data_IF_031934333509
#
_entry.id   IF_031934333509
#
_cell.length_a   1.000
_cell.length_b   1.000
_cell.length_c   1.000
_cell.angle_alpha   90.00
_cell.angle_beta   90.00
_cell.angle_gamma   90.00
#
_symmetry.space_group_name_H-M   'P 1'
#
loop_
_entity.id
_entity.type
_entity.pdbx_description
1 polymer ?
#
# COMPACT_ATOMS: atom_id res chain seq x y z
N UNK A 1 -22.07 9.07 -6.20
CA UNK A 1 -20.96 9.51 -5.27
C UNK A 1 -19.97 9.09 -6.00
N UNK A 2 -19.76 9.79 -6.99
CA UNK A 2 -18.22 9.15 -7.87
C UNK A 2 -17.27 9.75 -7.18
N UNK A 3 -16.65 8.96 -6.79
CA UNK A 3 -15.18 8.86 -6.32
C UNK A 3 -13.92 9.28 -7.18
N UNK A 4 -13.70 9.77 -7.39
CA UNK A 4 -12.70 10.71 -8.62
C UNK A 4 -11.05 10.22 -8.01
N UNK A 5 -10.81 9.06 -8.50
CA UNK A 5 -9.97 8.04 -8.19
C UNK A 5 -8.54 8.60 -9.46
N UNK A 6 -8.98 9.12 -9.84
CA UNK A 6 -7.86 9.63 -11.23
C UNK A 6 -7.65 10.85 -11.07
N UNK A 7 -5.92 11.12 -9.96
CA UNK A 7 -5.18 12.55 -10.00
C UNK A 7 -4.43 12.36 -10.72
N UNK A 8 -3.48 13.85 -10.92
CA UNK A 8 -1.91 13.58 -11.70
C UNK A 8 -1.05 12.54 -11.22
N UNK A 9 -1.57 12.04 -10.12
CA UNK A 9 -0.70 10.85 -9.78
C UNK A 9 -1.08 9.15 -10.23
N UNK A 10 -1.92 9.53 -11.18
CA UNK A 10 -2.13 8.37 -11.54
C UNK A 10 -3.87 7.67 -11.30
N UNK A 11 -3.72 6.27 -11.58
CA UNK A 11 -4.68 5.83 -11.58
C UNK A 11 -4.74 4.33 -10.22
N UNK A 12 -5.65 4.48 -9.16
CA UNK A 12 -5.35 3.16 -8.16
C UNK A 12 -5.61 2.28 -8.95
N UNK A 13 -5.32 1.19 -8.52
CA UNK A 13 -5.33 -0.23 -8.87
C UNK A 13 -6.45 -0.30 -7.90
N UNK A 14 -6.91 -1.92 -7.96
CA UNK A 14 -8.10 -3.07 -7.47
C UNK A 14 -7.44 -2.80 -5.97
N UNK A 15 -8.35 -3.36 -4.88
CA UNK A 15 -7.91 -3.26 -3.43
C UNK A 15 -7.86 -4.61 -3.36
N UNK A 16 -7.32 -5.32 -2.66
CA UNK A 16 -6.86 -6.19 -2.18
C UNK A 16 -7.92 -7.14 -0.92
N UNK A 17 -8.19 -7.62 -1.17
CA UNK A 17 -9.37 -8.45 -0.05
C UNK A 17 -9.21 -8.47 1.59
N UNK A 18 -10.19 -8.24 1.95
CA UNK A 18 -10.06 -8.14 3.73
C UNK A 18 -9.66 -9.38 4.27
N UNK A 19 -9.15 -9.27 5.66
CA UNK A 19 -8.79 -9.58 6.39
C UNK A 19 -10.19 -11.29 6.26
N UNK A 20 -9.77 -12.73 6.23
CA UNK A 20 -10.90 -13.26 6.48
C UNK A 20 -11.94 -13.01 8.11
N UNK A 21 -12.90 -13.03 7.62
CA UNK A 21 -14.06 -13.16 9.05
C UNK A 21 -13.48 -12.60 10.07
N UNK A 22 -13.88 -12.81 11.48
CA UNK A 22 -13.42 -12.44 12.40
C UNK A 22 -11.39 -11.35 12.63
N UNK A 23 -10.79 -11.81 11.69
CA UNK A 23 -9.67 -11.61 11.69
C UNK A 23 -9.30 -9.79 11.69
N UNK A 24 -7.90 -9.43 11.96
CA UNK A 24 -7.58 -8.00 11.98
C UNK A 24 -6.45 -8.26 11.52
N UNK A 25 -5.79 -6.56 11.14
CA UNK A 25 -4.55 -6.32 10.40
C UNK A 25 -4.13 -6.47 11.67
N UNK A 26 -2.89 -6.96 11.72
CA UNK A 26 -1.70 -7.60 12.90
C UNK A 26 -0.11 -6.62 12.69
N UNK A 27 0.03 -6.68 11.28
CA UNK A 27 1.12 -6.24 10.66
C UNK A 27 1.31 -5.32 9.62
N UNK A 28 2.31 -5.10 9.46
CA UNK A 28 2.75 -4.88 7.72
C UNK A 28 4.27 -5.05 7.47
N UNK A 29 4.22 -5.13 6.01
CA UNK A 29 5.66 -5.45 5.67
C UNK A 29 5.45 -4.34 4.23
N UNK A 30 6.39 -3.67 4.78
CA UNK A 30 7.16 -2.75 2.84
C UNK A 30 7.40 -2.90 2.44
N UNK A 31 7.63 -2.58 1.11
CA UNK A 31 8.95 -2.34 0.17
C UNK A 31 9.34 -1.08 -0.10
N UNK A 32 10.46 -0.89 0.32
CA UNK A 32 11.32 0.62 0.69
C UNK A 32 12.22 0.13 -1.09
N UNK A 33 12.15 1.69 -1.89
CA UNK A 33 13.10 1.11 -2.83
C UNK A 33 14.66 1.68 -1.91
N UNK A 34 15.77 1.07 -2.04
CA UNK A 34 16.81 1.03 -1.39
C UNK A 34 17.99 2.56 -2.48
N UNK A 35 18.60 3.08 -1.21
CA UNK A 35 19.17 4.53 -1.56
C UNK A 35 19.71 4.82 -2.54
N UNK A 36 19.16 5.64 -3.48
CA UNK A 36 19.39 5.90 -5.04
C UNK A 36 20.72 7.08 -4.91
N UNK A 37 20.99 7.60 -4.38
CA UNK A 37 22.18 9.18 -3.98
C UNK A 37 21.34 10.54 -3.15
N UNK A 38 21.59 11.12 -3.84
CA UNK A 38 21.39 12.59 -3.36
C UNK A 38 19.97 13.45 -3.35
N UNK A 39 18.76 13.17 -3.93
CA UNK A 39 17.43 13.49 -3.91
C UNK A 39 17.00 12.80 -3.04
N UNK A 40 15.44 12.37 -2.93
CA UNK A 40 14.79 12.02 -1.97
C UNK A 40 14.26 10.88 -2.46
N UNK A 41 14.94 9.91 -1.96
CA UNK A 41 15.35 8.36 -2.20
C UNK A 41 14.06 7.33 -1.65
N UNK A 42 13.07 7.80 -0.93
CA UNK A 42 12.89 7.15 -0.08
C UNK A 42 11.33 7.23 -0.25
N UNK A 43 10.71 6.21 -1.73
CA UNK A 43 9.50 5.62 -2.20
C UNK A 43 8.91 4.50 -1.23
N UNK A 44 7.67 4.90 -0.68
CA UNK A 44 7.57 3.65 -0.47
C UNK A 44 6.56 3.13 -1.26
N UNK A 45 7.30 1.45 -2.38
CA UNK A 45 6.49 1.24 -3.23
C UNK A 45 5.51 -0.02 -2.99
N UNK A 46 5.37 -0.88 -1.67
CA UNK A 46 4.48 -1.75 -2.04
C UNK A 46 3.96 -1.97 -0.27
N UNK A 47 3.35 -2.38 0.01
CA UNK A 47 2.86 -2.72 1.19
C UNK A 47 1.85 -3.95 1.58
N UNK A 48 2.42 -5.19 2.18
CA UNK A 48 1.70 -6.45 2.93
C UNK A 48 1.42 -6.13 4.00
N UNK A 49 -0.34 -6.32 3.81
CA UNK A 49 -0.63 -6.46 5.48
C UNK A 49 -1.42 -7.85 5.64
N UNK A 50 -0.51 -8.16 7.08
CA UNK A 50 -1.07 -9.34 7.71
C UNK A 50 -1.84 -9.07 8.34
N UNK A 51 -3.03 -10.78 8.28
CA UNK A 51 -3.80 -10.68 8.93
C UNK A 51 -3.57 -11.59 10.65
N UNK A 52 -4.51 -11.64 11.81
CA UNK A 52 -4.18 -12.26 12.42
C UNK A 52 -5.51 -12.58 13.12
N UNK A 53 -6.48 -14.14 13.59
CA UNK A 53 -7.42 -14.42 14.42
C UNK A 53 -7.91 -13.31 15.35
#
# INVERSE_FOLDING_TARGET
RLEVTDGPKGTWGDWSPSCPGSWRVCGISTRLEPPQGGDDDTALNDVKLHCCP
#
